data_IF_702079731631
#
_entry.id   IF_702079731631
#
_cell.length_a   1.000
_cell.length_b   1.000
_cell.length_c   1.000
_cell.angle_alpha   90.00
_cell.angle_beta   90.00
_cell.angle_gamma   90.00
#
_symmetry.space_group_name_H-M   'P 1'
#
loop_
_entity.id
_entity.type
_entity.pdbx_description
1 polymer ?
#
# COMPACT_ATOMS: atom_id res chain seq x y z
N UNK A 1 -0.84 29.46 -60.71
CA UNK A 1 -0.14 29.98 -59.54
C UNK A 1 -1.46 29.43 -58.83
N UNK A 2 -1.43 28.87 -58.23
CA UNK A 2 -2.62 28.15 -57.46
C UNK A 2 -3.36 28.97 -56.28
N UNK A 3 -4.41 29.27 -55.96
CA UNK A 3 -5.37 29.55 -54.61
C UNK A 3 -6.81 28.76 -54.60
N UNK A 4 -6.19 27.86 -53.55
CA UNK A 4 -6.80 26.92 -52.83
C UNK A 4 -8.14 27.87 -52.07
N UNK A 5 -9.46 27.73 -51.91
CA UNK A 5 -10.31 28.17 -51.30
C UNK A 5 -10.51 26.85 -50.04
N UNK A 6 -10.38 27.81 -49.13
CA UNK A 6 -10.27 26.86 -47.69
C UNK A 6 -11.74 26.48 -47.27
N UNK A 7 -12.35 25.09 -47.29
CA UNK A 7 -13.40 24.92 -46.81
C UNK A 7 -13.51 25.25 -44.91
N UNK A 8 -14.16 25.84 -44.68
CA UNK A 8 -14.10 25.53 -43.34
C UNK A 8 -15.22 24.33 -42.68
N UNK A 9 -14.25 23.70 -42.49
CA UNK A 9 -15.13 22.32 -41.67
C UNK A 9 -15.15 22.79 -39.85
N UNK A 10 -15.96 22.83 -39.42
CA UNK A 10 -15.86 23.09 -38.23
C UNK A 10 -15.47 22.05 -37.25
N UNK A 11 -14.84 21.70 -37.04
CA UNK A 11 -14.22 20.28 -36.10
C UNK A 11 -14.92 20.61 -34.78
N UNK A 12 -16.14 20.28 -34.58
CA UNK A 12 -16.37 20.09 -32.92
C UNK A 12 -15.56 18.99 -32.89
N UNK A 13 -14.42 19.38 -31.76
CA UNK A 13 -13.36 18.62 -30.87
C UNK A 13 -14.76 18.74 -29.70
N UNK A 14 -15.31 17.05 -30.22
CA UNK A 14 -15.72 16.57 -28.40
C UNK A 14 -14.25 16.25 -27.48
N UNK A 15 -14.04 17.31 -26.87
CA UNK A 15 -13.65 16.75 -25.99
C UNK A 15 -13.95 15.55 -25.20
N UNK A 16 -13.77 14.31 -24.95
CA UNK A 16 -13.98 13.36 -24.41
C UNK A 16 -13.07 13.62 -22.96
N UNK A 17 -13.64 14.07 -22.51
CA UNK A 17 -13.30 14.34 -20.38
C UNK A 17 -13.85 12.81 -20.29
N UNK A 18 -12.34 11.73 -20.81
CA UNK A 18 -12.48 10.23 -19.80
C UNK A 18 -12.35 11.20 -18.45
N UNK A 19 -13.87 10.78 -17.44
CA UNK A 19 -13.82 11.53 -16.24
C UNK A 19 -12.84 10.32 -15.38
N UNK A 20 -11.40 10.04 -15.52
CA UNK A 20 -10.47 9.18 -14.63
C UNK A 20 -11.50 9.22 -13.62
N UNK A 21 -11.33 7.90 -12.68
CA UNK A 21 -12.28 7.72 -11.92
C UNK A 21 -11.93 8.37 -10.36
N UNK A 22 -13.08 8.73 -9.43
CA UNK A 22 -12.98 8.35 -8.39
C UNK A 22 -13.35 7.20 -8.03
N UNK A 23 -12.70 6.34 -8.00
CA UNK A 23 -12.88 4.73 -7.99
C UNK A 23 -13.40 4.56 -6.66
N UNK A 24 -14.58 4.16 -6.65
CA UNK A 24 -15.86 3.56 -5.70
C UNK A 24 -14.83 2.52 -5.01
N UNK A 25 -14.48 1.94 -3.70
CA UNK A 25 -13.74 0.81 -3.34
C UNK A 25 -15.09 -0.21 -3.81
N UNK A 26 -14.47 -0.93 -4.25
CA UNK A 26 -14.90 -2.34 -4.84
C UNK A 26 -14.88 -3.44 -3.61
N UNK A 27 -15.51 -4.09 -2.65
CA UNK A 27 -15.14 -5.08 -1.80
C UNK A 27 -13.84 -5.95 -1.96
N UNK A 28 -13.35 -5.85 -1.50
CA UNK A 28 -12.39 -7.09 -2.15
C UNK A 28 -12.02 -8.31 -0.91
N UNK A 29 -12.31 -8.57 -1.81
CA UNK A 29 -12.78 -10.65 -1.47
C UNK A 29 -11.38 -12.06 -1.73
N UNK A 30 -10.77 -12.30 -0.69
CA UNK A 30 -9.94 -13.61 -1.09
C UNK A 30 -8.29 -12.26 -1.13
N UNK A 31 -7.64 -13.31 -0.74
CA UNK A 31 -5.95 -13.28 -1.22
C UNK A 31 -5.60 -13.04 -2.97
N UNK A 32 -4.92 -12.54 -3.59
CA UNK A 32 -3.87 -12.28 -4.62
C UNK A 32 -3.04 -13.32 -4.72
N UNK A 33 -2.60 -14.28 -5.45
CA UNK A 33 -1.86 -14.95 -5.85
C UNK A 33 -0.73 -15.09 -5.50
N UNK A 34 -0.04 -16.19 -4.09
CA UNK A 34 0.82 -16.02 -2.86
C UNK A 34 1.34 -17.41 -3.55
N UNK A 35 2.86 -17.52 -2.88
CA UNK A 35 3.48 -18.56 -2.24
C UNK A 35 4.16 -18.52 -0.86
N UNK A 36 3.66 -19.20 -0.24
CA UNK A 36 4.14 -19.47 1.42
C UNK A 36 5.86 -19.34 0.89
N UNK A 37 6.41 -18.84 1.76
CA UNK A 37 8.44 -18.75 1.69
C UNK A 37 8.57 -20.27 2.85
N UNK A 38 9.54 -20.33 2.39
CA UNK A 38 10.45 -21.64 3.35
C UNK A 38 10.32 -21.23 5.10
N UNK A 39 10.05 -22.23 5.74
CA UNK A 39 9.75 -21.84 7.13
C UNK A 39 8.68 -21.36 7.43
N UNK A 40 7.58 -21.17 6.44
CA UNK A 40 6.36 -20.49 7.24
C UNK A 40 5.58 -21.67 8.10
N UNK A 41 5.12 -20.75 9.15
CA UNK A 41 4.11 -22.25 9.49
C UNK A 41 2.63 -21.28 9.78
N UNK A 42 1.81 -21.59 8.72
CA UNK A 42 0.24 -21.14 8.61
C UNK A 42 -0.41 -22.42 9.20
N UNK A 43 -1.44 -21.37 10.03
CA UNK A 43 -2.65 -22.73 10.46
C UNK A 43 -3.76 -22.83 9.70
N UNK A 44 -4.06 -21.62 8.58
CA UNK A 44 -4.87 -21.54 7.64
C UNK A 44 -3.75 -20.48 6.53
N UNK A 45 -3.94 -21.41 5.11
CA UNK A 45 -3.28 -20.90 4.02
C UNK A 45 -3.66 -21.23 2.94
N UNK A 46 -4.77 -19.94 2.54
CA UNK A 46 -5.40 -20.49 1.36
C UNK A 46 -5.55 -19.31 0.48
N UNK A 47 -6.39 -19.08 -0.38
CA UNK A 47 -7.46 -18.15 -1.39
C UNK A 47 -7.70 -17.16 -0.91
N UNK A 48 -8.85 -17.34 0.86
CA UNK A 48 -9.30 -16.65 1.24
C UNK A 48 -9.04 -16.20 2.78
N UNK A 49 -8.09 -17.37 3.14
CA UNK A 49 -7.43 -16.56 4.64
C UNK A 49 -5.74 -16.95 4.59
N UNK A 50 -5.08 -15.83 5.21
CA UNK A 50 -3.88 -16.53 5.94
C UNK A 50 -3.54 -15.99 7.27
N UNK A 51 -3.33 -17.04 8.49
CA UNK A 51 -3.24 -16.95 9.72
C UNK A 51 -2.07 -17.89 10.08
N UNK A 52 -1.75 -16.83 11.45
CA UNK A 52 0.05 -17.79 11.54
C UNK A 52 0.81 -16.81 11.72
N UNK A 53 2.91 -17.29 11.73
CA UNK A 53 3.56 -17.15 11.44
C UNK A 53 4.20 -17.32 10.34
N UNK A 54 4.50 -16.30 9.33
CA UNK A 54 5.34 -16.73 8.72
C UNK A 54 5.34 -15.42 7.53
N UNK A 55 5.88 -15.99 6.28
CA UNK A 55 5.47 -14.64 5.31
C UNK A 55 5.64 -15.57 4.11
N UNK A 56 4.62 -14.58 2.84
CA UNK A 56 4.37 -14.80 1.94
C UNK A 56 4.31 -14.03 0.91
N UNK A 57 5.09 -14.50 -0.39
CA UNK A 57 5.42 -13.14 -1.64
C UNK A 57 4.37 -13.58 -2.43
N UNK A 58 3.23 -12.13 -2.67
CA UNK A 58 2.49 -12.73 -3.80
C UNK A 58 3.15 -12.44 -5.32
N UNK A 59 2.59 -13.68 -6.34
CA UNK A 59 2.80 -14.23 -7.57
C UNK A 59 2.50 -12.87 -8.78
N UNK A 60 1.17 -12.01 -8.10
CA UNK A 60 1.24 -10.91 -8.91
C UNK A 60 2.28 -10.18 -9.00
N UNK A 61 2.47 -9.54 -10.09
CA UNK A 61 3.51 -8.31 -10.43
C UNK A 61 3.36 -7.48 -10.39
N UNK A 62 4.24 -6.54 -9.87
CA UNK A 62 4.22 -5.56 -9.54
C UNK A 62 4.31 -4.50 -11.07
N UNK A 63 4.27 -3.58 -11.16
CA UNK A 63 4.38 -2.64 -12.24
C UNK A 63 5.43 -2.37 -12.44
N UNK A 64 6.40 -3.06 -12.21
CA UNK A 64 7.82 -2.90 -13.03
C UNK A 64 8.67 -2.14 -11.29
N UNK A 65 10.35 -2.35 -11.66
CA UNK A 65 11.17 -1.90 -10.54
C UNK A 65 10.87 -0.21 -10.58
N UNK A 66 11.00 0.01 -9.21
CA UNK A 66 10.22 1.53 -9.03
C UNK A 66 8.94 1.75 -9.04
N UNK A 67 8.21 0.98 -9.10
CA UNK A 67 7.04 1.51 -9.53
C UNK A 67 6.16 1.76 -8.02
N UNK A 68 4.82 2.60 -8.06
CA UNK A 68 3.59 2.86 -7.88
C UNK A 68 2.95 1.21 -7.37
N UNK A 69 2.39 1.79 -6.44
CA UNK A 69 1.68 0.09 -6.18
C UNK A 69 0.27 0.64 -5.25
N UNK A 70 -0.75 -0.29 -4.74
CA UNK A 70 -1.66 -0.29 -4.15
C UNK A 70 -1.59 -1.53 -3.57
N UNK A 71 -1.99 -1.81 -1.92
CA UNK A 71 -2.51 -2.75 -1.62
C UNK A 71 -3.90 -2.42 -0.76
N UNK A 72 -5.19 -3.40 -1.52
CA UNK A 72 -6.18 -3.29 -0.74
C UNK A 72 -6.29 -4.34 0.59
N UNK A 73 -6.31 -4.25 1.86
CA UNK A 73 -5.84 -4.93 3.22
C UNK A 73 -6.74 -5.58 4.00
N UNK A 74 -7.53 -6.37 3.96
CA UNK A 74 -8.15 -7.11 5.63
C UNK A 74 -7.38 -7.62 6.26
N UNK A 75 -6.64 -7.63 7.49
CA UNK A 75 -6.24 -8.00 8.31
C UNK A 75 -6.79 -8.40 10.12
N UNK A 76 -6.64 -8.62 10.70
CA UNK A 76 -6.90 -9.09 11.96
C UNK A 76 -5.41 -9.78 12.57
N UNK A 77 -4.99 -8.66 13.54
CA UNK A 77 -3.58 -8.45 15.10
C UNK A 77 -4.89 -9.83 15.96
N UNK A 78 -3.99 -11.00 16.34
CA UNK A 78 -4.50 -11.59 17.39
C UNK A 78 -4.66 -10.46 18.75
N UNK A 79 -5.01 -11.15 20.06
CA UNK A 79 -5.06 -11.10 21.12
C UNK A 79 -3.97 -10.75 22.06
N UNK A 80 -2.59 -11.72 20.99
CA UNK A 80 -1.28 -11.76 21.89
C UNK A 80 -0.80 -10.11 21.72
N UNK A 81 -0.32 -9.82 22.81
CA UNK A 81 0.97 -8.80 22.44
C UNK A 81 1.94 -9.08 21.43
N UNK A 82 2.35 -7.71 20.73
CA UNK A 82 3.53 -7.66 19.53
C UNK A 82 2.95 -8.80 18.54
N UNK A 83 1.39 -8.83 18.22
CA UNK A 83 0.70 -9.51 17.30
C UNK A 83 0.93 -8.38 16.01
N UNK A 84 1.22 -8.63 14.68
CA UNK A 84 1.67 -8.14 13.68
C UNK A 84 1.49 -8.52 12.83
N UNK A 85 1.20 -7.47 11.38
CA UNK A 85 0.97 -7.42 9.89
C UNK A 85 1.77 -6.80 9.09
N UNK A 86 2.90 -6.77 8.73
CA UNK A 86 3.57 -6.38 7.89
C UNK A 86 3.12 -6.78 6.21
N UNK A 87 3.04 -5.37 5.34
CA UNK A 87 3.18 -5.18 4.05
C UNK A 87 4.54 -4.87 3.36
N UNK A 88 4.76 -5.54 2.66
CA UNK A 88 6.11 -5.34 2.38
C UNK A 88 6.20 -4.97 0.24
N UNK A 89 6.68 -4.08 -0.17
CA UNK A 89 6.45 -3.65 -1.40
C UNK A 89 7.70 -2.99 -1.84
N UNK A 90 7.90 -3.52 -3.29
CA UNK A 90 8.77 -3.34 -4.07
C UNK A 90 10.24 -3.81 -3.71
N UNK A 91 10.60 -4.89 -2.75
CA UNK A 91 11.51 -5.97 -2.25
C UNK A 91 12.44 -6.24 -3.42
N UNK A 92 13.49 -5.93 -3.11
CA UNK A 92 14.80 -7.04 -4.25
C UNK A 92 15.14 -8.61 -3.72
N UNK A 93 14.37 -8.69 -2.00
CA UNK A 93 14.73 -9.83 -1.55
C UNK A 93 13.80 -10.76 -2.21
N UNK A 94 13.66 -11.83 -2.67
CA UNK A 94 12.57 -12.91 -2.78
C UNK A 94 12.29 -13.84 -1.43
N UNK A 95 12.64 -13.33 -0.62
CA UNK A 95 11.76 -14.14 1.07
C UNK A 95 10.78 -12.62 1.04
N UNK A 96 10.83 -12.05 0.91
CA UNK A 96 10.06 -10.29 1.28
C UNK A 96 10.59 -10.45 2.71
N UNK A 97 11.98 -10.21 2.79
CA UNK A 97 12.27 -9.46 4.44
C UNK A 97 11.98 -8.17 4.51
N UNK A 98 11.41 -7.51 6.27
CA UNK A 98 10.97 -6.17 6.34
C UNK A 98 12.27 -5.22 6.23
N UNK A 99 13.62 -5.16 5.88
CA UNK A 99 14.39 -4.40 5.76
C UNK A 99 14.98 -4.33 4.66
N UNK A 100 14.05 -4.72 3.42
CA UNK A 100 14.32 -4.73 2.12
C UNK A 100 13.19 -4.36 1.31
N UNK A 101 13.17 -2.93 0.83
CA UNK A 101 12.15 -2.72 0.01
C UNK A 101 11.12 -1.45 0.82
N UNK A 102 10.21 -1.48 0.50
CA UNK A 102 8.91 -0.10 1.03
C UNK A 102 8.49 -1.37 2.16
N UNK A 103 8.47 -1.00 3.71
CA UNK A 103 7.34 -2.27 4.60
C UNK A 103 6.20 -1.27 5.75
N UNK A 104 5.40 -1.53 5.84
CA UNK A 104 4.25 -0.95 6.60
C UNK A 104 4.01 -1.98 7.49
N UNK A 105 4.00 -1.73 8.60
CA UNK A 105 4.13 -2.95 10.21
C UNK A 105 3.45 -2.33 10.90
N UNK A 106 2.14 -2.85 11.24
CA UNK A 106 0.88 -2.68 12.08
C UNK A 106 1.52 -3.49 12.64
N UNK A 107 1.52 -3.00 14.11
CA UNK A 107 1.99 -3.80 15.51
C UNK A 107 0.63 -3.90 16.75
N UNK A 108 0.47 -4.44 17.31
CA UNK A 108 -0.27 -4.45 18.46
C UNK A 108 0.41 -4.30 19.92
N UNK A 109 -0.11 -3.05 20.75
CA UNK A 109 0.41 -2.39 21.79
C UNK A 109 -0.89 -2.51 22.68
N UNK A 110 -1.22 -3.40 23.56
CA UNK A 110 -2.10 -3.59 24.28
C UNK A 110 -3.27 -3.40 23.93
N UNK A 111 -4.02 -2.28 23.89
CA UNK A 111 -5.50 -2.19 23.19
C UNK A 111 -5.47 -1.15 21.81
N UNK A 112 -3.78 -0.93 21.76
CA UNK A 112 -4.08 0.23 20.34
C UNK A 112 -3.13 -0.74 19.73
N UNK A 113 -2.88 0.09 17.94
CA UNK A 113 -2.06 -0.51 17.33
C UNK A 113 -1.40 0.81 16.47
N UNK A 114 -0.11 0.31 16.60
CA UNK A 114 0.96 1.16 15.97
C UNK A 114 1.36 0.98 14.51
N UNK A 115 1.28 2.16 14.32
CA UNK A 115 1.93 1.36 12.66
C UNK A 115 3.58 2.19 12.31
N UNK A 116 4.29 1.78 11.19
CA UNK A 116 5.59 2.01 11.55
C UNK A 116 5.23 2.09 10.13
N UNK A 117 6.31 3.15 9.04
CA UNK A 117 6.78 2.73 7.73
C UNK A 117 8.23 2.47 7.74
N UNK A 118 8.81 1.79 7.10
CA UNK A 118 10.05 1.44 6.79
C UNK A 118 10.70 1.68 5.02
N UNK A 119 12.02 1.87 4.86
CA UNK A 119 12.10 2.38 3.62
C UNK A 119 13.58 1.92 3.57
N UNK A 120 14.02 0.75 3.11
CA UNK A 120 15.42 0.22 2.95
C UNK A 120 15.80 -0.48 4.51
N UNK A 121 15.07 -0.72 5.58
CA UNK A 121 15.80 -0.81 6.57
C UNK A 121 15.67 0.39 7.50
N UNK A 122 15.37 1.17 7.15
CA UNK A 122 15.35 3.02 7.66
C UNK A 122 13.71 2.91 7.99
N UNK A 123 13.35 3.18 9.47
CA UNK A 123 11.87 2.85 9.72
C UNK A 123 11.67 4.27 10.62
N UNK A 124 10.45 5.03 10.44
CA UNK A 124 9.79 6.15 11.19
C UNK A 124 8.50 5.69 11.86
N UNK A 125 8.19 5.96 13.13
CA UNK A 125 7.02 5.47 13.28
C UNK A 125 5.61 6.34 13.34
N UNK A 126 4.09 5.96 12.69
CA UNK A 126 2.90 6.72 12.24
C UNK A 126 3.02 7.01 13.72
N UNK A 127 2.43 8.50 13.78
CA UNK A 127 2.08 9.56 15.04
C UNK A 127 0.89 8.63 15.21
N UNK A 128 1.06 8.62 17.02
CA UNK A 128 -0.40 7.82 17.68
C UNK A 128 -1.46 8.33 17.50
N UNK A 129 -1.61 9.60 17.22
CA UNK A 129 -3.11 10.67 17.05
C UNK A 129 -3.66 9.87 15.88
N UNK A 130 -2.91 9.47 14.77
CA UNK A 130 -3.32 8.28 13.52
C UNK A 130 -3.71 7.23 13.97
N UNK A 131 -2.59 5.95 14.74
CA UNK A 131 -3.29 5.09 14.80
C UNK A 131 -3.57 4.61 15.94
N UNK A 132 -3.55 5.79 16.92
CA UNK A 132 -4.26 5.44 18.42
C UNK A 132 -6.53 6.31 18.16
N UNK A 133 -6.13 6.11 16.39
CA UNK A 133 -7.85 6.23 15.94
C UNK A 133 -8.41 5.11 15.67
N UNK A 134 -9.04 4.56 16.90
CA UNK A 134 -9.68 3.37 17.04
C UNK A 134 -10.05 1.91 15.89
N UNK A 135 -8.68 1.69 15.57
CA UNK A 135 -8.53 0.16 15.00
C UNK A 135 -9.32 -0.99 16.05
N UNK A 136 -10.25 -1.48 15.16
CA UNK A 136 -10.56 -3.01 16.40
C UNK A 136 -9.33 -3.72 15.60
N UNK A 137 -9.47 -5.45 16.74
CA UNK A 137 -8.60 -6.18 16.02
C UNK A 137 -8.11 -6.49 15.24
N UNK A 138 -9.30 -5.93 14.03
CA UNK A 138 -9.51 -5.89 12.05
C UNK A 138 -9.35 -4.77 11.54
N UNK A 139 -8.23 -4.69 10.99
CA UNK A 139 -8.03 -3.41 9.65
C UNK A 139 -8.73 -3.86 9.13
N UNK A 140 -9.00 -2.66 7.92
CA UNK A 140 -9.30 -2.23 6.79
C UNK A 140 -9.24 -1.01 5.96
N UNK A 141 -7.72 -1.43 5.19
CA UNK A 141 -6.88 -0.54 4.78
C UNK A 141 -6.87 -0.34 3.47
N UNK A 142 -6.78 0.86 2.73
CA UNK A 142 -5.99 0.89 1.43
C UNK A 142 -4.72 1.52 1.85
N UNK A 143 -3.98 0.98 1.59
CA UNK A 143 -2.12 1.44 1.15
C UNK A 143 -1.29 1.93 0.19
N UNK A 144 -1.11 2.53 -0.07
CA UNK A 144 -0.34 3.05 -1.56
C UNK A 144 1.07 3.73 -1.20
N UNK A 145 1.77 3.40 -2.25
CA UNK A 145 3.07 3.30 -2.45
C UNK A 145 3.52 4.20 -3.77
N UNK A 146 3.90 5.20 -3.14
CA UNK A 146 4.34 6.35 -4.54
C UNK A 146 6.10 6.37 -4.08
N UNK A 147 6.90 5.38 -5.86
CA UNK A 147 8.17 5.28 -4.95
C UNK A 147 8.80 6.38 -6.38
N UNK A 148 8.97 7.32 -6.49
CA UNK A 148 8.98 8.64 -6.72
C UNK A 148 7.93 9.38 -7.26
N UNK A 149 7.69 10.26 -6.52
CA UNK A 149 6.43 10.89 -6.29
C UNK A 149 7.22 12.42 -7.19
N UNK A 150 6.57 12.91 -7.67
CA UNK A 150 6.86 14.32 -8.21
C UNK A 150 8.09 14.98 -9.02
N UNK A 151 8.48 13.61 -9.49
CA UNK A 151 10.48 14.18 -10.02
C UNK A 151 11.66 13.95 -8.73
N UNK A 152 10.79 13.42 -7.32
CA UNK A 152 11.87 12.86 -5.90
C UNK A 152 11.87 11.71 -5.92
N UNK A 153 13.41 11.48 -5.79
CA UNK A 153 13.89 10.15 -4.82
C UNK A 153 13.09 10.02 -4.00
N UNK A 154 12.04 10.16 -3.41
CA UNK A 154 11.34 10.34 -2.24
C UNK A 154 10.22 9.22 -2.43
N UNK A 155 10.32 8.06 -1.80
CA UNK A 155 9.16 7.47 -1.46
C UNK A 155 8.06 7.85 -0.66
N UNK A 156 6.56 7.83 -1.03
CA UNK A 156 5.79 8.25 -0.19
C UNK A 156 4.44 7.63 0.09
N UNK A 157 4.20 6.95 1.01
CA UNK A 157 3.31 5.88 1.33
C UNK A 157 2.10 6.99 1.71
N UNK A 158 1.05 6.33 1.80
CA UNK A 158 -0.23 6.85 2.18
C UNK A 158 -0.93 5.60 2.84
N UNK A 159 -2.30 5.99 3.76
CA UNK A 159 -2.75 4.81 3.64
C UNK A 159 -4.10 5.32 3.71
N UNK A 160 -5.61 4.89 4.20
CA UNK A 160 -6.87 4.97 4.22
C UNK A 160 -7.34 4.09 4.81
N UNK A 161 -8.34 3.99 5.60
CA UNK A 161 -9.55 3.23 6.21
C UNK A 161 -10.34 3.10 4.89
N UNK A 162 -10.86 1.81 4.21
CA UNK A 162 -11.30 1.63 2.98
C UNK A 162 -12.50 2.48 2.60
N UNK A 163 -13.42 2.85 3.59
CA UNK A 163 -14.45 3.57 3.99
C UNK A 163 -14.71 4.97 3.33
N UNK A 164 -13.17 5.58 3.80
CA UNK A 164 -12.96 7.14 3.45
C UNK A 164 -12.69 7.37 1.79
N UNK A 165 -13.65 7.20 1.17
CA UNK A 165 -13.60 8.09 -0.09
C UNK A 165 -14.17 9.43 -0.65
N UNK A 166 -13.46 9.80 -1.43
CA UNK A 166 -12.71 9.12 -2.47
C UNK A 166 -10.93 9.47 -1.54
N UNK A 167 -10.01 8.83 -2.29
CA UNK A 167 -8.79 8.68 -1.69
C UNK A 167 -8.09 9.60 -2.73
N UNK A 168 -7.60 10.60 -1.87
CA UNK A 168 -6.76 11.97 -2.02
C UNK A 168 -5.61 11.96 -0.91
N UNK A 169 -4.93 12.89 -1.17
CA UNK A 169 -3.61 12.84 -0.18
C UNK A 169 -4.64 13.60 1.45
N UNK A 170 -5.30 14.42 0.92
CA UNK A 170 -6.05 15.07 2.00
C UNK A 170 -6.72 14.14 2.69
N UNK A 171 -7.51 13.35 2.36
CA UNK A 171 -8.49 12.38 3.07
C UNK A 171 -7.52 11.20 3.57
N UNK A 172 -6.23 10.87 3.42
CA UNK A 172 -5.37 10.14 3.98
C UNK A 172 -5.56 9.95 5.64
N UNK A 173 -5.19 8.79 6.05
CA UNK A 173 -5.11 8.69 7.68
C UNK A 173 -3.63 9.06 8.17
N UNK A 174 -3.02 8.17 6.84
CA UNK A 174 -1.20 8.68 7.02
C UNK A 174 -1.20 9.22 5.24
N UNK A 175 -0.26 10.41 5.37
CA UNK A 175 0.58 10.89 4.32
C UNK A 175 2.23 10.58 5.05
N UNK A 176 2.95 10.22 4.28
CA UNK A 176 4.13 10.26 4.94
C UNK A 176 5.31 11.91 4.18
N UNK A 177 4.15 12.57 3.47
CA UNK A 177 4.75 13.90 2.88
C UNK A 177 4.48 14.93 4.18
N UNK A 178 3.32 14.75 5.07
CA UNK A 178 2.85 15.32 5.86
C UNK A 178 3.68 15.47 6.89
N UNK A 179 4.21 16.44 7.59
CA UNK A 179 5.14 16.30 8.88
C UNK A 179 4.57 16.02 10.08
N UNK A 180 3.32 16.00 10.03
CA UNK A 180 2.36 15.70 11.39
C UNK A 180 2.13 14.09 11.88
N UNK A 181 2.54 13.64 10.51
CA UNK A 181 1.49 12.17 10.33
C UNK A 181 2.88 10.90 10.71
N UNK A 182 3.78 11.25 10.85
CA UNK A 182 5.17 10.54 11.57
C UNK A 182 5.85 11.44 12.46
N UNK A 183 6.70 10.54 13.12
CA UNK A 183 7.45 10.76 14.31
C UNK A 183 8.83 10.48 13.67
N UNK A 184 9.89 11.39 13.82
CA UNK A 184 11.50 11.69 13.21
C UNK A 184 11.31 11.92 11.95
N UNK A 185 12.45 11.63 11.49
CA UNK A 185 12.61 12.42 10.04
C UNK A 185 12.66 10.77 8.95
N UNK A 186 11.06 11.15 8.41
CA UNK A 186 11.31 10.18 7.10
C UNK A 186 12.62 10.76 6.30
N UNK A 187 13.26 9.38 5.38
CA UNK A 187 14.23 9.68 4.51
C UNK A 187 13.66 10.52 3.43
N UNK A 188 14.50 11.46 3.49
CA UNK A 188 14.51 12.82 2.26
C UNK A 188 14.72 12.70 1.16
N UNK A 189 15.28 11.51 0.81
CA UNK A 189 15.69 10.25 -0.70
C UNK A 189 16.01 9.00 -0.50
N UNK A 190 15.02 8.02 -0.64
CA UNK A 190 15.06 6.92 -0.57
C UNK A 190 14.01 6.26 -1.05
N UNK A 191 14.33 5.59 -1.92
CA UNK A 191 13.50 4.68 -3.06
C UNK A 191 14.01 3.31 -2.52
N UNK A 192 12.93 2.24 -2.94
CA UNK A 192 12.71 0.69 -3.08
C UNK A 192 13.16 -0.16 -4.32
N UNK A 193 14.14 -0.32 -5.21
CA UNK A 193 14.31 -0.55 -6.71
C UNK A 193 13.93 -2.13 -6.97
N UNK A 194 12.57 -2.55 -5.69
CA UNK A 194 12.36 -4.16 -6.25
C UNK A 194 11.51 -4.58 -6.79
N UNK A 195 10.52 -5.50 -7.15
CA UNK A 195 9.95 -6.09 -8.06
C UNK A 195 8.78 -7.29 -6.77
N UNK A 196 9.24 -7.41 -5.84
CA UNK A 196 8.65 -8.68 -4.96
C UNK A 196 7.39 -7.48 -4.42
N UNK A 197 6.88 -8.13 -3.59
CA UNK A 197 5.50 -7.65 -2.89
C UNK A 197 4.99 -8.85 -2.18
N UNK A 198 4.55 -8.64 -0.62
CA UNK A 198 4.34 -9.57 -0.03
C UNK A 198 4.11 -9.73 1.34
N UNK A 199 3.48 -10.05 2.42
CA UNK A 199 3.12 -9.63 3.37
C UNK A 199 3.64 -11.09 4.60
N UNK A 200 4.16 -10.32 5.96
CA UNK A 200 4.92 -10.65 7.18
C UNK A 200 3.62 -11.02 8.02
N UNK A 201 3.10 -11.94 8.80
CA UNK A 201 2.26 -12.64 9.65
C UNK A 201 3.27 -13.01 10.81
N UNK A 202 2.57 -12.12 11.98
CA UNK A 202 2.78 -12.85 13.36
C UNK A 202 1.70 -12.29 14.26
N UNK A 203 1.39 -13.95 14.60
CA UNK A 203 -0.48 -13.91 15.07
C UNK A 203 -0.95 -12.55 14.51
N UNK A 204 -1.48 -12.91 13.07
CA UNK A 204 -1.98 -12.04 12.82
C UNK A 204 -2.92 -12.83 11.71
N UNK A 205 -4.11 -12.63 11.32
CA UNK A 205 -4.99 -12.96 9.96
C UNK A 205 -5.85 -12.27 9.07
N UNK A 206 -5.04 -12.46 7.86
CA UNK A 206 -5.32 -11.80 6.77
C UNK A 206 -6.83 -12.39 5.86
N UNK A 207 -8.16 -12.02 5.95
CA UNK A 207 -8.77 -12.17 4.88
C UNK A 207 -8.97 -12.17 3.57
N UNK A 208 -8.11 -10.88 3.43
CA UNK A 208 -8.38 -10.00 2.01
C UNK A 208 -6.95 -9.45 1.76
N UNK A 209 -6.05 -9.80 0.42
CA UNK A 209 -5.11 -8.97 0.57
C UNK A 209 -4.98 -8.93 -1.55
N UNK A 210 -5.36 -7.54 -2.33
CA UNK A 210 -5.28 -7.46 -3.56
C UNK A 210 -3.77 -6.22 -3.84
N UNK A 211 -2.84 -6.63 -4.84
CA UNK A 211 -2.10 -5.67 -5.32
C UNK A 211 -2.86 -5.17 -6.45
N UNK A 212 -2.78 -3.82 -6.33
CA UNK A 212 -3.20 -3.07 -7.66
C UNK A 212 -2.11 -1.74 -8.18
N UNK A 213 -3.24 -1.19 -8.83
CA UNK A 213 -2.51 0.35 -9.28
C UNK A 213 -2.87 1.12 -8.36
N UNK A 214 -1.63 2.39 -8.16
CA UNK A 214 -1.88 3.28 -7.31
C UNK A 214 -2.68 4.03 -7.57
N UNK A 215 -3.37 4.84 -6.37
CA UNK A 215 -3.68 5.82 -6.44
C UNK A 215 -3.76 7.06 -6.84
N UNK A 216 -4.33 7.70 -7.84
CA UNK A 216 -3.97 9.53 -8.61
C UNK A 216 -3.80 10.37 -7.13
N UNK A 217 -3.05 10.74 -6.66
CA UNK A 217 -2.68 11.74 -5.56
C UNK A 217 -2.30 13.33 -5.62
N UNK A 218 -3.13 13.42 -6.77
CA UNK A 218 -2.63 15.21 -7.16
C UNK A 218 -2.27 15.91 -6.20
#
# INVERSE_FOLDING_TARGET
MEKLILKLISFIAILSLTACGGGTATDITGIDSFTPLAGSSFSKSDSDTLSGIGAVRFISPLNGVLSNNSLALKTQLDGTLYASTTVIFNSNDLNVANNSGIAIKFVRNGINVTASVGVNGTWVTVDSSITNAYMPLSLDLIIDIHNNTGNSNKTRVLIWRRTYTPYSAASADLDTNSAGDISGAYPASAQAAGTFAGLRLDNSTVTAASVGTAKVID
#
